data_IF_506552035287
#
_entry.id   IF_506552035287
#
_cell.length_a   1.000
_cell.length_b   1.000
_cell.length_c   1.000
_cell.angle_alpha   90.00
_cell.angle_beta   90.00
_cell.angle_gamma   90.00
#
_symmetry.space_group_name_H-M   'P 1'
#
loop_
_entity.id
_entity.type
_entity.pdbx_description
1 polymer ?
#
# COMPACT_ATOMS: atom_id res chain seq x y z
N UNK A 1 -20.58 21.93 -7.19
CA UNK A 1 -20.28 20.19 -7.92
C UNK A 1 -18.78 20.27 -8.66
N UNK A 2 -18.05 21.07 -7.92
CA UNK A 2 -16.54 20.96 -8.20
C UNK A 2 -15.66 19.97 -7.62
N UNK A 3 -15.81 19.75 -5.90
CA UNK A 3 -14.33 19.04 -4.77
C UNK A 3 -14.16 18.22 -5.43
N UNK A 4 -15.19 17.35 -6.14
CA UNK A 4 -15.34 15.71 -6.68
C UNK A 4 -14.32 15.43 -7.48
N UNK A 5 -13.52 16.53 -8.53
CA UNK A 5 -13.19 16.66 -9.77
C UNK A 5 -11.99 16.95 -9.18
N UNK A 6 -11.79 17.71 -8.31
CA UNK A 6 -10.14 18.23 -7.47
C UNK A 6 -9.52 17.12 -6.91
N UNK A 7 -10.46 15.96 -6.47
CA UNK A 7 -9.93 15.11 -5.84
C UNK A 7 -8.91 14.10 -6.79
N UNK A 8 -7.89 14.79 -7.35
CA UNK A 8 -6.77 14.44 -8.23
C UNK A 8 -6.64 12.94 -7.94
N UNK A 9 -6.53 11.63 -8.65
CA UNK A 9 -5.93 10.29 -8.25
C UNK A 9 -4.61 10.41 -7.82
N UNK A 10 -3.86 11.60 -7.61
CA UNK A 10 -2.70 11.63 -7.22
C UNK A 10 -2.86 11.81 -5.44
N UNK A 11 -3.56 13.04 -5.44
CA UNK A 11 -4.35 13.25 -4.04
C UNK A 11 -4.34 12.50 -2.96
N UNK A 12 -5.48 11.37 -3.70
CA UNK A 12 -5.95 10.70 -2.28
C UNK A 12 -4.66 9.65 -2.15
N UNK A 13 -3.50 8.97 -2.73
CA UNK A 13 -2.68 8.30 -2.67
C UNK A 13 -1.74 9.42 -1.65
N UNK A 14 -1.38 10.57 -1.99
CA UNK A 14 -0.56 11.46 -0.89
C UNK A 14 -1.18 11.42 0.23
N UNK A 15 -2.39 11.64 0.22
CA UNK A 15 -2.97 11.71 1.79
C UNK A 15 -3.22 10.31 2.28
N UNK A 16 -3.36 9.44 1.77
CA UNK A 16 -2.95 8.23 2.38
C UNK A 16 -1.59 8.01 2.93
N UNK A 17 -0.35 8.09 2.05
CA UNK A 17 0.70 8.25 2.60
C UNK A 17 1.42 8.97 3.94
N UNK A 18 1.17 10.81 3.68
CA UNK A 18 0.82 11.31 5.10
C UNK A 18 0.29 11.02 6.02
N UNK A 19 -0.93 10.15 5.91
CA UNK A 19 -1.64 9.66 7.42
C UNK A 19 -0.84 8.35 7.98
N UNK A 20 -0.45 7.43 6.77
CA UNK A 20 0.52 6.31 7.49
C UNK A 20 1.76 6.87 8.37
N UNK A 21 2.40 7.73 7.00
CA UNK A 21 3.80 8.42 8.06
C UNK A 21 3.39 9.08 9.65
N UNK A 22 1.89 10.04 9.55
CA UNK A 22 1.90 10.53 10.55
C UNK A 22 1.64 9.36 11.63
N UNK A 23 1.05 8.64 11.23
CA UNK A 23 0.78 7.12 12.48
C UNK A 23 1.84 6.57 13.06
N UNK A 24 2.89 6.64 11.89
CA UNK A 24 3.85 5.40 12.53
C UNK A 24 4.69 6.82 13.66
N UNK A 25 4.74 8.10 12.79
CA UNK A 25 5.51 9.17 14.03
C UNK A 25 5.10 9.20 15.14
N UNK A 26 3.61 9.15 15.27
CA UNK A 26 2.95 9.52 16.39
C UNK A 26 2.82 8.02 17.62
N UNK A 27 3.29 7.23 16.41
CA UNK A 27 3.54 5.44 17.54
C UNK A 27 4.86 5.28 18.10
N UNK A 28 5.62 5.94 17.32
CA UNK A 28 6.91 5.92 17.63
C UNK A 28 7.49 7.02 18.66
N UNK A 29 7.05 8.13 18.69
CA UNK A 29 6.76 9.06 19.68
C UNK A 29 5.87 8.67 21.10
N UNK A 30 5.32 7.45 21.13
CA UNK A 30 4.97 7.08 22.20
C UNK A 30 5.95 6.22 23.21
N UNK A 31 7.06 5.94 22.45
CA UNK A 31 7.65 5.07 22.92
C UNK A 31 8.80 6.08 23.26
N UNK A 32 9.30 5.70 24.98
CA UNK A 32 10.20 6.33 25.38
C UNK A 32 11.57 6.50 24.98
N UNK A 33 12.03 5.50 24.12
CA UNK A 33 13.10 5.45 23.30
C UNK A 33 13.59 6.25 22.62
N UNK A 34 12.49 6.74 21.62
CA UNK A 34 12.66 7.54 20.74
C UNK A 34 12.41 9.31 20.35
N UNK A 35 13.61 9.78 20.30
CA UNK A 35 13.82 11.01 20.40
C UNK A 35 12.61 11.77 18.83
N UNK A 36 12.35 12.39 18.57
CA UNK A 36 11.86 13.00 17.70
C UNK A 36 12.66 13.16 16.24
N UNK A 37 13.55 13.52 16.42
CA UNK A 37 14.66 13.02 15.00
C UNK A 37 14.62 11.76 14.71
N UNK A 38 14.50 10.53 16.03
CA UNK A 38 14.60 9.50 15.77
C UNK A 38 13.44 8.94 14.94
N UNK A 39 12.09 9.55 15.50
CA UNK A 39 10.89 9.36 15.31
C UNK A 39 10.89 9.26 13.93
N UNK A 40 11.24 10.52 13.34
CA UNK A 40 11.09 11.12 12.31
C UNK A 40 12.23 10.29 10.72
N UNK A 41 12.47 9.91 11.36
CA UNK A 41 14.16 9.12 10.12
C UNK A 41 13.18 7.83 9.91
N UNK A 42 13.14 7.33 10.61
CA UNK A 42 12.25 5.36 10.84
C UNK A 42 11.53 6.08 10.29
N UNK A 43 10.08 6.25 10.76
CA UNK A 43 8.65 7.26 10.39
C UNK A 43 9.20 7.34 8.49
N UNK A 44 9.93 8.17 8.41
CA UNK A 44 10.02 8.11 6.64
C UNK A 44 10.55 7.29 6.30
N UNK A 45 11.82 6.15 6.20
CA UNK A 45 12.56 5.37 6.05
C UNK A 45 11.16 4.13 5.37
N UNK A 46 10.87 3.73 6.68
CA UNK A 46 9.92 2.75 6.46
C UNK A 46 8.82 3.01 5.90
N UNK A 47 8.11 4.25 6.08
CA UNK A 47 6.85 4.59 4.84
C UNK A 47 7.52 4.45 3.51
N UNK A 48 8.42 4.91 3.43
CA UNK A 48 9.34 5.25 1.63
C UNK A 48 9.55 3.97 1.28
N UNK A 49 10.18 2.87 2.03
CA UNK A 49 10.34 1.24 1.91
C UNK A 49 9.05 0.83 1.45
N UNK A 50 7.97 1.24 1.78
CA UNK A 50 6.59 0.52 1.65
C UNK A 50 5.50 1.54 0.82
N UNK A 51 6.10 2.50 0.11
CA UNK A 51 5.67 3.19 -1.32
C UNK A 51 6.49 3.15 -1.79
N UNK A 52 8.03 2.28 -1.90
CA UNK A 52 8.22 1.77 -2.98
C UNK A 52 8.09 0.33 -3.71
N UNK A 53 7.59 -0.35 -2.43
CA UNK A 53 6.78 -2.04 -2.31
C UNK A 53 5.42 -2.12 -3.15
N UNK A 54 4.61 -1.21 -2.40
CA UNK A 54 3.21 -0.88 -3.20
C UNK A 54 3.24 -0.41 -4.30
N UNK A 55 4.03 0.61 -5.16
CA UNK A 55 4.23 0.74 -6.45
C UNK A 55 4.90 0.12 -7.65
N UNK A 56 5.93 -0.45 -6.95
CA UNK A 56 7.11 -1.47 -7.83
C UNK A 56 6.51 -2.98 -7.50
N UNK A 57 6.03 -3.23 -6.38
CA UNK A 57 6.00 -4.68 -6.60
C UNK A 57 4.49 -4.93 -6.56
N UNK A 58 3.27 -4.56 -5.80
CA UNK A 58 2.41 -4.73 -4.95
C UNK A 58 1.38 -4.42 -6.24
N UNK A 59 1.31 -3.15 -7.08
CA UNK A 59 0.47 -2.80 -8.17
C UNK A 59 0.85 -3.56 -9.40
N UNK A 60 1.82 -4.02 -9.82
CA UNK A 60 2.15 -4.64 -10.97
C UNK A 60 1.96 -6.58 -10.77
N UNK A 61 1.69 -6.52 -9.90
CA UNK A 61 1.14 -7.93 -9.13
C UNK A 61 -0.55 -8.51 -9.26
N UNK A 62 -1.06 -7.12 -8.50
CA UNK A 62 -2.50 -6.97 -8.47
C UNK A 62 -2.88 -6.53 -10.16
N UNK A 63 -2.37 -6.07 -10.89
CA UNK A 63 -2.84 -5.63 -12.00
C UNK A 63 -2.64 -7.25 -13.15
N UNK A 64 -1.34 -7.65 -13.42
CA UNK A 64 -1.48 -8.90 -14.06
C UNK A 64 -2.34 -10.04 -13.14
N UNK A 65 -3.12 -10.26 -11.99
CA UNK A 65 -3.74 -10.62 -11.77
C UNK A 65 -5.55 -10.38 -12.16
N UNK A 66 -5.56 -8.87 -12.46
CA UNK A 66 -6.77 -8.65 -12.73
C UNK A 66 -6.97 -9.57 -14.65
N UNK A 67 -5.27 -9.55 -14.94
CA UNK A 67 -5.37 -9.95 -16.47
C UNK A 67 -5.75 -11.67 -16.70
N UNK A 68 -5.01 -11.92 -15.22
CA UNK A 68 -5.14 -13.63 -15.73
C UNK A 68 -5.78 -14.40 -14.77
N UNK A 69 -6.94 -13.89 -13.68
CA UNK A 69 -8.14 -14.66 -13.35
C UNK A 69 -7.33 -15.97 -11.90
N UNK A 70 -6.52 -15.86 -12.32
CA UNK A 70 -5.51 -17.06 -11.77
C UNK A 70 -5.21 -16.85 -10.00
N UNK A 71 -6.18 -16.93 -9.10
CA UNK A 71 -6.59 -16.93 -7.31
C UNK A 71 -5.24 -17.44 -6.69
N UNK A 72 -5.06 -18.56 -6.51
CA UNK A 72 -3.89 -19.08 -5.99
C UNK A 72 -2.84 -18.49 -6.37
N UNK A 73 -2.47 -18.30 -7.59
CA UNK A 73 -0.83 -18.17 -7.78
C UNK A 73 -0.89 -17.00 -7.47
N UNK A 74 -1.68 -15.91 -7.35
CA UNK A 74 -1.22 -14.62 -6.57
C UNK A 74 -1.30 -14.80 -4.91
N UNK A 75 -2.30 -15.45 -4.01
CA UNK A 75 -1.88 -15.41 -3.18
C UNK A 75 -0.77 -15.85 -2.81
N UNK A 76 0.02 -16.87 -3.10
CA UNK A 76 1.57 -17.44 -3.06
C UNK A 76 2.44 -16.49 -3.48
N UNK A 77 2.11 -15.74 -4.22
CA UNK A 77 2.47 -14.32 -5.11
C UNK A 77 3.07 -13.31 -3.93
N UNK A 78 2.05 -12.78 -3.48
CA UNK A 78 2.00 -12.30 -2.63
C UNK A 78 2.69 -12.10 -1.79
N UNK A 79 2.09 -13.60 -0.31
CA UNK A 79 2.69 -13.87 0.37
C UNK A 79 4.27 -14.48 0.37
N UNK A 80 4.93 -14.96 -0.36
CA UNK A 80 6.57 -15.00 -0.98
C UNK A 80 6.94 -13.53 -1.03
N UNK A 81 6.40 -12.27 -1.82
CA UNK A 81 6.99 -10.53 -1.73
C UNK A 81 6.95 -10.42 -0.47
N UNK A 82 5.54 -10.48 0.34
CA UNK A 82 5.34 -9.65 1.71
C UNK A 82 6.41 -10.37 2.82
N UNK A 83 6.78 -11.72 2.24
CA UNK A 83 7.79 -12.38 3.47
C UNK A 83 9.17 -11.77 2.65
N UNK A 84 9.80 -11.76 1.31
CA UNK A 84 10.93 -10.68 1.26
C UNK A 84 10.71 -9.36 1.41
N UNK A 85 9.48 -8.56 1.41
CA UNK A 85 9.43 -7.29 1.52
C UNK A 85 9.72 -7.02 3.64
N UNK A 86 9.39 -7.98 4.29
CA UNK A 86 9.11 -8.13 5.75
C UNK A 86 10.98 -8.46 6.28
N UNK A 87 11.54 -9.07 5.02
CA UNK A 87 13.12 -9.64 5.99
C UNK A 87 13.56 -7.86 5.56
N UNK A 88 13.75 -7.31 4.37
CA UNK A 88 14.21 -6.15 4.01
C UNK A 88 13.95 -5.07 4.73
N UNK A 89 12.74 -4.85 5.29
CA UNK A 89 12.14 -3.76 6.50
C UNK A 89 12.62 -4.15 7.49
N UNK A 90 13.03 -5.38 7.98
CA UNK A 90 13.40 -5.59 9.13
C UNK A 90 14.99 -5.39 9.27
N UNK A 91 15.88 -5.83 7.88
CA UNK A 91 17.15 -5.51 8.01
C UNK A 91 17.47 -3.67 7.88
N UNK A 92 16.44 -2.83 7.48
CA UNK A 92 16.26 -1.71 7.38
C UNK A 92 16.33 -0.95 8.83
N UNK A 93 15.35 -1.88 9.55
CA UNK A 93 15.15 -1.05 11.14
C UNK A 93 16.72 -1.65 11.53
N UNK A 94 17.24 -2.79 11.23
CA UNK A 94 18.47 -3.29 12.04
C UNK A 94 19.23 -2.11 11.62
N UNK A 95 19.72 -1.83 10.78
CA UNK A 95 20.73 -0.79 9.83
C UNK A 95 20.38 0.34 10.96
N UNK A 96 19.34 1.03 10.95
CA UNK A 96 18.50 2.07 11.79
C UNK A 96 19.08 2.17 13.10
N UNK A 97 18.68 0.94 13.68
CA UNK A 97 19.19 1.00 15.32
C UNK A 97 20.43 0.91 15.74
N UNK A 98 21.40 0.32 14.32
CA UNK A 98 22.74 -0.09 14.49
C UNK A 98 23.79 1.34 14.19
N UNK A 99 23.08 2.56 13.86
CA UNK A 99 23.36 3.72 13.59
C UNK A 99 23.00 4.56 14.29
N UNK A 100 22.22 4.28 15.65
CA UNK A 100 22.13 5.21 16.87
C UNK A 100 22.27 4.70 18.32
N UNK A 101 22.78 3.27 17.45
CA UNK A 101 23.34 2.53 19.17
C UNK A 101 23.94 1.32 18.62
N UNK A 102 24.65 0.87 19.54
CA UNK A 102 25.55 -0.22 19.14
C UNK A 102 25.37 -2.00 19.82
N UNK A 103 24.41 -1.50 20.83
CA UNK A 103 24.13 -2.73 21.68
C UNK A 103 23.77 -4.38 20.95
N UNK A 104 24.75 -4.93 20.60
CA UNK A 104 24.21 -6.20 19.87
C UNK A 104 23.07 -7.05 20.92
N UNK A 105 23.51 -7.26 22.01
CA UNK A 105 22.82 -8.35 22.54
C UNK A 105 21.07 -8.03 22.49
N UNK A 106 20.89 -6.54 22.68
CA UNK A 106 19.43 -6.21 22.41
C UNK A 106 18.74 -6.22 21.49
N UNK A 107 19.56 -6.18 20.16
CA UNK A 107 19.07 -6.28 18.74
C UNK A 107 18.75 -7.96 18.70
N UNK A 108 19.70 -8.76 18.85
CA UNK A 108 19.92 -10.43 18.05
C UNK A 108 18.21 -10.67 19.19
N UNK A 109 17.87 -10.61 20.46
CA UNK A 109 16.56 -10.96 20.89
C UNK A 109 15.15 -10.08 20.54
N UNK A 110 15.72 -8.51 19.94
CA UNK A 110 14.65 -8.08 19.54
C UNK A 110 13.98 -8.23 18.12
N UNK A 111 14.97 -8.94 17.29
CA UNK A 111 14.67 -9.22 15.44
C UNK A 111 13.85 -10.11 15.26
N UNK A 112 13.41 -10.84 16.29
CA UNK A 112 12.01 -11.89 15.29
C UNK A 112 11.20 -11.53 16.19
N UNK A 113 10.77 -11.13 17.04
CA UNK A 113 9.46 -10.10 17.22
C UNK A 113 9.47 -9.22 15.82
N UNK A 114 10.23 -8.61 15.78
CA UNK A 114 10.05 -7.10 15.03
C UNK A 114 9.93 -7.87 13.56
N UNK A 115 10.69 -9.04 12.94
CA UNK A 115 9.95 -9.45 11.76
C UNK A 115 8.79 -9.83 11.76
N UNK A 116 8.13 -10.58 12.93
CA UNK A 116 7.07 -10.70 12.87
C UNK A 116 5.63 -9.27 12.67
N UNK A 117 6.39 -8.28 13.54
CA UNK A 117 5.63 -7.11 13.51
C UNK A 117 5.74 -6.27 11.69
N UNK A 118 6.84 -6.79 11.16
CA UNK A 118 7.20 -6.23 9.88
C UNK A 118 5.89 -7.06 9.17
N UNK A 119 6.50 -8.10 8.82
CA UNK A 119 5.36 -9.16 8.02
C UNK A 119 3.86 -8.87 8.69
N UNK A 120 3.38 -8.54 9.70
CA UNK A 120 1.99 -8.46 9.85
C UNK A 120 1.53 -6.97 9.01
N UNK A 121 2.58 -5.74 9.33
CA UNK A 121 2.58 -4.35 8.75
C UNK A 121 2.52 -4.66 7.26
N UNK A 122 3.43 -5.43 6.58
CA UNK A 122 3.53 -5.53 5.22
C UNK A 122 2.37 -6.25 4.58
N UNK A 123 1.65 -7.07 5.11
CA UNK A 123 0.48 -7.99 4.72
C UNK A 123 -0.54 -7.11 4.93
N UNK A 124 -0.74 -6.55 5.88
CA UNK A 124 -1.90 -5.23 6.20
C UNK A 124 -1.82 -4.36 4.74
N UNK A 125 -0.47 -3.60 4.64
CA UNK A 125 -0.63 -2.76 3.72
C UNK A 125 -0.55 -3.65 2.43
N UNK A 126 -0.58 -4.76 2.18
CA UNK A 126 -0.55 -5.49 0.80
C UNK A 126 -1.87 -5.39 0.65
N UNK A 127 -3.08 -5.82 1.55
CA UNK A 127 -4.20 -6.27 1.59
C UNK A 127 -5.32 -4.87 1.36
N UNK A 128 -5.14 -3.69 1.94
CA UNK A 128 -5.23 -2.23 1.70
C UNK A 128 -5.04 -1.74 0.64
N UNK A 129 -3.41 -2.09 -0.13
CA UNK A 129 -3.38 -1.79 -1.15
C UNK A 129 -4.44 -2.32 -2.78
N UNK A 130 -4.44 -3.76 -2.56
CA UNK A 130 -4.87 -4.86 -3.19
C UNK A 130 -6.56 -4.26 -3.07
N UNK A 131 -7.69 -3.89 -2.01
CA UNK A 131 -8.60 -3.49 -2.16
C UNK A 131 -8.74 -1.78 -2.64
N UNK A 132 -7.68 -0.91 -2.65
CA UNK A 132 -7.77 0.42 -3.52
C UNK A 132 -7.95 -0.02 -4.52
N UNK A 133 -6.99 -1.17 -5.59
CA UNK A 133 -7.13 -0.84 -6.96
C UNK A 133 -8.00 -1.95 -7.45
N UNK A 134 -8.83 -2.54 -6.81
CA UNK A 134 -9.84 -3.66 -6.88
C UNK A 134 -10.80 -2.33 -6.96
N UNK A 135 -11.33 -1.59 -6.15
CA UNK A 135 -12.37 -0.42 -6.01
C UNK A 135 -12.14 0.46 -7.23
N UNK A 136 -10.82 0.46 -7.64
CA UNK A 136 -10.73 1.35 -9.26
C UNK A 136 -10.57 0.60 -10.51
N UNK A 137 -10.61 -0.39 -10.36
CA UNK A 137 -10.94 -1.12 -11.47
C UNK A 137 -12.44 -1.38 -11.45
N UNK A 138 -13.23 -1.93 -10.22
CA UNK A 138 -14.80 -1.64 -10.34
C UNK A 138 -15.12 0.03 -10.96
N UNK A 139 -14.84 0.72 -10.44
CA UNK A 139 -15.27 2.28 -10.52
C UNK A 139 -15.23 2.36 -12.20
N UNK A 140 -13.65 1.94 -12.72
CA UNK A 140 -13.49 2.19 -14.29
C UNK A 140 -14.46 1.10 -14.73
N UNK A 141 -15.25 -0.24 -14.46
CA UNK A 141 -15.86 -0.83 -15.08
C UNK A 141 -17.32 -0.09 -15.03
N UNK A 142 -17.61 0.12 -13.90
CA UNK A 142 -19.11 0.94 -13.78
C UNK A 142 -18.55 1.82 -14.43
N UNK A 143 -18.35 2.62 -14.91
CA UNK A 143 -18.52 4.19 -15.80
C UNK A 143 -18.52 3.72 -17.58
N UNK A 144 -17.48 2.35 -17.73
CA UNK A 144 -18.21 2.30 -18.92
C UNK A 144 -19.12 1.47 -19.59
N UNK A 145 -19.67 0.70 -18.32
CA UNK A 145 -21.12 0.52 -17.97
C UNK A 145 -22.13 1.21 -18.37
N UNK A 146 -21.94 2.37 -17.68
CA UNK A 146 -22.77 3.46 -17.76
C UNK A 146 -22.33 4.18 -19.34
N UNK A 147 -21.31 4.38 -19.85
CA UNK A 147 -21.47 4.82 -21.47
C UNK A 147 -22.26 3.89 -22.43
N UNK A 148 -21.78 2.79 -21.92
CA UNK A 148 -22.17 1.77 -22.52
C UNK A 148 -24.25 1.67 -22.55
N UNK A 149 -24.34 2.05 -21.56
CA UNK A 149 -25.86 2.22 -21.26
C UNK A 149 -26.73 3.12 -22.18
N UNK A 150 -25.69 4.54 -21.93
CA UNK A 150 -25.84 5.16 -22.44
C UNK A 150 -25.92 5.40 -23.97
N UNK A 151 -24.60 4.68 -24.70
CA UNK A 151 -25.28 4.86 -26.17
C UNK A 151 -26.02 3.64 -26.42
N UNK A 152 -26.87 2.63 -25.87
CA UNK A 152 -27.92 1.83 -26.32
C UNK A 152 -28.87 2.17 -26.18
N UNK A 153 -29.32 3.32 -24.89
CA UNK A 153 -30.15 3.93 -25.08
C UNK A 153 -30.24 4.88 -26.46
N UNK A 154 -29.62 5.93 -26.49
CA UNK A 154 -29.58 6.60 -27.68
C UNK A 154 -29.03 6.01 -29.17
N UNK A 155 -29.13 4.64 -29.19
CA UNK A 155 -29.28 3.84 -30.56
C UNK A 155 -30.78 3.57 -30.28
N UNK A 156 -31.44 3.15 -29.23
CA UNK A 156 -32.86 2.76 -29.08
C UNK A 156 -33.81 3.31 -29.71
N UNK A 157 -33.32 4.73 -29.43
CA UNK A 157 -34.34 6.40 -29.12
C UNK A 157 -34.25 6.43 -30.83
N UNK A 158 -32.52 6.06 -31.65
CA UNK A 158 -32.91 6.21 -32.72
C UNK A 158 -33.86 5.51 -34.03
N UNK A 159 -33.52 4.12 -33.81
CA UNK A 159 -34.35 2.81 -33.88
C UNK A 159 -35.73 3.36 -33.53
N UNK A 160 -36.53 3.94 -32.94
CA UNK A 160 -37.97 4.44 -32.35
C UNK A 160 -38.53 5.56 -33.33
N UNK A 161 -37.63 6.17 -33.80
CA UNK A 161 -37.75 7.73 -34.51
C UNK A 161 -37.82 6.95 -36.52
N UNK A 162 -37.43 6.39 -36.73
CA UNK A 162 -37.48 5.64 -38.22
C UNK A 162 -38.68 4.77 -38.00
#
# INVERSE_FOLDING_TARGET
>A
MNIVRWMNKGMLVVLFWAFITTILLLQLLAVDEYDFQKAFLYSSVITGTFAIYVHLVLRPIVRKYIESKGLSSLIFWLLAMGVLASVVLTFEDYAMDSFFDSDWDKYKKAMLPRFFGMLMATILISGIAYAFELYRHHIKMLKATQELKDRLNDLELKSIRQ
#
